data_IF_605344620311
#
_entry.id   IF_605344620311
#
_cell.length_a   1.000
_cell.length_b   1.000
_cell.length_c   1.000
_cell.angle_alpha   90.00
_cell.angle_beta   90.00
_cell.angle_gamma   90.00
#
_symmetry.space_group_name_H-M   'P 1'
#
loop_
_entity.id
_entity.type
_entity.pdbx_description
1 polymer ?
#
# COMPACT_ATOMS: atom_id res chain seq x y z
N UNK A 1 15.62 -17.45 -9.25
CA UNK A 1 16.75 -17.63 -8.29
C UNK A 1 17.79 -15.80 -8.46
N UNK A 2 18.41 -15.34 -7.27
CA UNK A 2 18.88 -14.52 -7.57
C UNK A 2 18.05 -13.01 -7.43
N UNK A 3 16.75 -13.02 -7.14
CA UNK A 3 16.09 -11.79 -7.23
C UNK A 3 15.62 -11.35 -6.33
N UNK A 4 15.80 -9.64 -6.26
CA UNK A 4 15.21 -9.10 -5.25
C UNK A 4 14.07 -8.75 -5.22
N UNK A 5 13.15 -9.61 -4.35
CA UNK A 5 11.73 -9.41 -4.44
C UNK A 5 10.99 -7.97 -3.28
N UNK A 6 9.92 -7.17 -3.99
CA UNK A 6 9.74 -6.43 -2.62
C UNK A 6 8.56 -6.50 -1.62
N UNK A 7 8.73 -5.95 -0.90
CA UNK A 7 7.79 -6.20 0.44
C UNK A 7 7.34 -5.29 0.95
N UNK A 8 5.66 -5.62 1.50
CA UNK A 8 5.00 -4.70 1.44
C UNK A 8 4.69 -4.65 3.06
N UNK A 9 3.72 -4.12 4.06
CA UNK A 9 3.91 -3.61 5.65
C UNK A 9 2.85 -4.37 5.84
N UNK A 10 2.68 -4.54 7.09
CA UNK A 10 1.29 -4.70 7.79
C UNK A 10 1.21 -6.87 8.14
N UNK A 11 0.17 -6.79 8.92
CA UNK A 11 -0.45 -8.14 9.54
C UNK A 11 0.39 -9.49 8.64
N UNK A 12 -0.92 -9.35 7.72
CA UNK A 12 -0.33 -9.95 6.33
C UNK A 12 0.74 -10.24 5.79
N UNK A 13 1.05 -9.45 5.43
CA UNK A 13 2.74 -9.39 4.94
C UNK A 13 4.08 -9.89 6.38
N UNK A 14 3.57 -9.96 7.27
CA UNK A 14 4.21 -10.38 8.34
C UNK A 14 4.45 -11.84 7.85
N UNK A 15 3.87 -12.60 8.11
CA UNK A 15 3.39 -13.55 7.41
C UNK A 15 4.29 -14.02 6.14
N UNK A 16 3.76 -13.51 5.05
CA UNK A 16 4.91 -13.33 3.84
C UNK A 16 6.18 -13.29 4.34
N UNK A 17 6.52 -12.73 5.01
CA UNK A 17 8.31 -12.05 5.31
C UNK A 17 8.47 -13.30 6.50
N UNK A 18 7.95 -14.02 6.75
CA UNK A 18 8.00 -15.64 7.55
C UNK A 18 8.27 -16.91 6.84
N UNK A 19 7.54 -16.91 5.48
CA UNK A 19 7.97 -17.57 4.72
C UNK A 19 8.78 -17.45 3.90
N UNK A 20 8.50 -15.69 3.42
CA UNK A 20 10.23 -15.92 2.36
C UNK A 20 11.78 -16.14 3.34
N UNK A 21 11.64 -16.75 4.45
CA UNK A 21 13.00 -16.55 5.38
C UNK A 21 13.17 -18.23 4.91
N UNK A 22 12.08 -19.12 4.83
CA UNK A 22 12.54 -20.36 4.25
C UNK A 22 12.52 -20.62 2.92
N UNK A 23 13.12 -19.57 2.35
CA UNK A 23 13.42 -19.25 0.87
C UNK A 23 14.44 -18.40 0.67
N UNK A 24 15.09 -17.63 1.61
CA UNK A 24 16.74 -17.29 1.18
C UNK A 24 17.61 -17.18 0.65
N UNK A 25 17.73 -18.41 0.43
CA UNK A 25 18.32 -18.79 -0.40
C UNK A 25 18.62 -18.63 -1.85
N UNK A 26 17.20 -18.59 -2.41
CA UNK A 26 16.85 -18.26 -3.39
C UNK A 26 16.63 -17.21 -3.97
N UNK A 27 16.53 -16.36 -2.95
CA UNK A 27 16.55 -14.88 -3.23
C UNK A 27 17.68 -13.82 -3.24
N UNK A 28 18.01 -12.94 -3.50
CA UNK A 28 19.57 -12.07 -3.61
C UNK A 28 19.17 -11.01 -2.34
N UNK A 29 17.51 -10.46 -2.27
CA UNK A 29 17.38 -9.86 -1.03
C UNK A 29 15.65 -9.13 -0.83
N UNK A 30 15.74 -8.48 -0.64
CA UNK A 30 14.30 -8.09 -0.26
C UNK A 30 13.94 -6.54 -0.94
N UNK A 31 13.12 -5.51 -1.19
CA UNK A 31 13.32 -3.87 -1.22
C UNK A 31 12.36 -3.98 -0.05
N UNK A 32 12.15 -2.99 0.51
CA UNK A 32 11.06 -2.85 1.60
C UNK A 32 10.37 -1.73 1.83
N UNK A 33 9.07 -1.56 2.21
CA UNK A 33 7.83 -0.33 2.37
C UNK A 33 7.78 0.27 3.12
N UNK A 34 8.57 0.03 4.51
CA UNK A 34 8.60 0.23 6.03
C UNK A 34 9.79 -0.23 6.62
N UNK A 35 9.87 0.98 7.30
CA UNK A 35 10.91 0.24 8.56
C UNK A 35 10.47 -0.77 9.32
N UNK A 36 9.26 -1.41 9.84
CA UNK A 36 9.08 -2.42 10.34
C UNK A 36 9.66 -3.33 9.36
N UNK A 37 8.67 -3.28 8.07
CA UNK A 37 9.36 -4.46 7.30
C UNK A 37 10.61 -4.66 7.44
N UNK A 38 11.59 -3.95 7.02
CA UNK A 38 12.86 -3.93 7.09
C UNK A 38 13.72 -5.05 8.58
N UNK A 39 13.47 -4.24 9.35
CA UNK A 39 13.55 -4.75 10.72
C UNK A 39 13.11 -6.51 10.89
N UNK A 40 12.23 -6.27 9.83
CA UNK A 40 11.43 -8.06 10.13
C UNK A 40 12.48 -9.12 9.14
N UNK A 41 12.32 -8.35 7.98
CA UNK A 41 13.23 -9.07 7.28
C UNK A 41 14.94 -9.36 7.68
N UNK A 42 15.64 -8.14 7.96
CA UNK A 42 16.85 -8.78 8.64
C UNK A 42 16.96 -9.22 9.74
N UNK A 43 16.09 -9.35 10.77
CA UNK A 43 15.79 -10.42 11.92
C UNK A 43 15.74 -11.57 10.82
N UNK A 44 15.86 -11.87 9.79
CA UNK A 44 15.36 -13.19 9.06
C UNK A 44 16.73 -13.29 8.09
N UNK A 45 17.67 -12.40 8.44
CA UNK A 45 18.90 -12.61 7.87
C UNK A 45 18.77 -12.82 6.75
N UNK A 46 17.68 -11.41 6.05
CA UNK A 46 17.69 -11.37 4.68
C UNK A 46 18.20 -10.12 4.47
N UNK A 47 18.59 -9.43 2.95
CA UNK A 47 19.18 -8.32 2.99
C UNK A 47 18.18 -7.57 2.51
N UNK A 48 18.49 -6.23 3.15
CA UNK A 48 17.14 -5.38 2.52
C UNK A 48 17.97 -4.32 1.84
N UNK A 49 18.29 -3.73 0.51
CA UNK A 49 18.37 -3.30 -0.10
C UNK A 49 17.72 -2.06 -0.57
N UNK A 50 18.37 -1.07 -1.06
CA UNK A 50 17.66 0.83 -0.86
C UNK A 50 17.13 0.13 -2.56
N UNK A 51 15.72 1.10 -2.43
CA UNK A 51 15.28 0.89 -4.27
C UNK A 51 15.92 2.21 -4.88
N UNK A 52 16.93 2.87 -4.52
CA UNK A 52 17.67 4.16 -5.32
C UNK A 52 18.73 2.91 -5.46
N UNK A 53 18.85 3.03 -7.39
CA UNK A 53 19.94 2.23 -8.28
C UNK A 53 19.32 0.95 -8.41
N UNK A 54 17.97 0.51 -8.09
CA UNK A 54 17.56 -0.82 -8.65
C UNK A 54 16.53 -0.36 -9.77
N UNK A 55 16.50 -0.95 -10.65
CA UNK A 55 15.41 -0.42 -12.45
C UNK A 55 13.84 -0.76 -12.30
N UNK A 56 14.01 -2.17 -11.61
CA UNK A 56 13.13 -2.50 -11.56
C UNK A 56 13.01 -4.19 -10.57
N UNK A 57 11.80 -4.26 -9.78
CA UNK A 57 11.06 -5.56 -8.90
C UNK A 57 10.44 -6.27 -9.88
N UNK A 58 10.79 -7.71 -9.72
CA UNK A 58 10.01 -8.93 -10.85
C UNK A 58 8.74 -9.10 -10.22
N UNK A 59 8.80 -8.97 -8.77
CA UNK A 59 7.08 -9.02 -8.09
C UNK A 59 7.45 -7.94 -7.03
N UNK A 60 6.40 -7.51 -6.56
CA UNK A 60 5.64 -6.98 -5.09
C UNK A 60 4.79 -7.46 -4.28
N UNK A 61 4.96 -7.97 -3.44
CA UNK A 61 3.92 -8.74 -2.79
C UNK A 61 3.42 -7.57 -1.18
N UNK A 62 2.28 -7.21 -1.53
CA UNK A 62 1.74 -6.38 -0.08
C UNK A 62 -0.03 -6.35 0.04
N UNK A 63 -0.01 -6.51 1.18
CA UNK A 63 -2.02 -6.44 1.11
C UNK A 63 -2.46 -5.08 1.33
N UNK A 64 -3.84 -5.40 1.66
CA UNK A 64 -4.64 -4.15 1.42
C UNK A 64 -6.06 -4.07 2.68
N UNK A 65 -6.12 -2.85 2.85
CA UNK A 65 -7.23 -2.37 3.59
C UNK A 65 -8.85 -2.52 2.71
N UNK A 66 -8.69 -2.70 1.89
CA UNK A 66 -9.39 -2.79 0.94
C UNK A 66 -9.28 -3.03 -0.95
N UNK A 67 -9.57 -4.05 -1.37
CA UNK A 67 -9.71 -3.83 -2.18
C UNK A 67 -11.04 -4.53 -3.47
N UNK A 68 -11.73 -3.58 -4.80
CA UNK A 68 -12.78 -4.27 -5.03
C UNK A 68 -12.22 -5.18 -6.54
N UNK A 69 -13.40 -5.43 -7.22
CA UNK A 69 -13.41 -6.59 -8.44
C UNK A 69 -12.66 -6.05 -9.23
N UNK A 70 -11.95 -4.69 -10.11
CA UNK A 70 -11.28 -3.84 -10.32
C UNK A 70 -9.83 -4.27 -10.09
N UNK A 71 -9.73 -4.59 -9.06
CA UNK A 71 -8.27 -4.75 -8.74
C UNK A 71 -7.60 -3.56 -8.15
N UNK A 72 -8.71 -2.20 -7.75
CA UNK A 72 -7.94 -0.93 -6.94
C UNK A 72 -7.89 -1.06 -5.67
N UNK A 73 -7.61 -0.93 -5.06
CA UNK A 73 -7.18 -1.28 -3.35
C UNK A 73 -7.10 0.75 -2.67
N UNK A 74 -7.83 0.12 -1.49
CA UNK A 74 -7.23 1.42 -0.14
C UNK A 74 -5.94 0.62 0.72
N UNK A 75 -5.16 1.20 0.44
CA UNK A 75 -3.71 0.68 1.20
C UNK A 75 -3.42 1.67 2.54
N UNK A 76 -2.49 1.79 3.22
CA UNK A 76 -1.72 2.58 4.07
C UNK A 76 -2.84 2.99 5.57
N UNK A 77 -3.36 1.75 5.96
CA UNK A 77 -3.49 1.76 7.71
C UNK A 77 -2.47 1.90 8.64
N UNK A 78 -1.37 1.32 7.63
CA UNK A 78 -0.36 0.97 8.41
C UNK A 78 0.79 2.10 8.65
N UNK A 79 0.33 3.46 7.24
CA UNK A 79 1.08 4.73 7.45
C UNK A 79 2.20 4.82 6.68
N UNK A 80 2.64 3.04 5.86
CA UNK A 80 3.62 3.72 4.59
C UNK A 80 3.34 3.65 3.11
N UNK A 81 1.85 3.96 2.67
CA UNK A 81 1.04 4.50 1.75
C UNK A 81 2.18 4.72 0.48
N UNK A 82 2.81 5.95 1.05
CA UNK A 82 4.01 6.58 0.04
C UNK A 82 4.88 5.38 -0.58
N UNK A 83 5.62 5.08 0.49
CA UNK A 83 6.73 3.70 -0.03
C UNK A 83 6.32 2.66 -0.84
N UNK A 84 5.01 1.86 -0.20
CA UNK A 84 4.57 0.96 -0.66
C UNK A 84 3.75 1.40 -2.07
N UNK A 85 3.69 2.49 -2.72
CA UNK A 85 3.29 3.57 -3.56
C UNK A 85 4.75 3.19 -4.70
N UNK A 86 5.72 3.63 -4.26
CA UNK A 86 7.07 3.74 -4.78
C UNK A 86 7.21 2.39 -5.66
N UNK A 87 7.11 1.31 -4.40
CA UNK A 87 7.61 -0.09 -4.63
C UNK A 87 6.88 -0.64 -5.36
N UNK A 88 5.56 -0.31 -5.48
CA UNK A 88 4.66 -1.11 -6.41
C UNK A 88 4.66 -0.28 -7.87
N UNK A 89 4.73 1.40 -7.97
CA UNK A 89 5.64 1.23 -9.03
C UNK A 89 6.73 1.23 -10.11
N UNK A 90 7.64 0.40 -9.62
CA UNK A 90 8.46 -0.24 -9.83
C UNK A 90 8.67 -1.47 -10.54
N UNK A 91 7.44 -1.98 -9.69
CA UNK A 91 7.19 -3.72 -10.00
C UNK A 91 6.66 -3.99 -10.85
N UNK A 92 7.14 -5.15 -11.63
CA UNK A 92 6.46 -5.35 -12.77
C UNK A 92 5.31 -6.63 -12.71
N UNK A 93 5.11 -6.90 -11.70
CA UNK A 93 3.81 -7.47 -10.82
C UNK A 93 3.56 -7.61 -9.46
N UNK A 94 2.42 -6.75 -9.18
CA UNK A 94 2.34 -6.74 -8.19
C UNK A 94 1.03 -7.67 -7.24
N UNK A 95 1.40 -8.46 -6.63
CA UNK A 95 0.59 -9.37 -5.75
C UNK A 95 -0.05 -9.19 -4.21
N UNK A 96 -1.37 -8.83 -4.55
CA UNK A 96 -2.23 -8.52 -3.64
C UNK A 96 -2.57 -9.67 -2.56
N UNK A 97 -2.10 -9.90 -1.62
CA UNK A 97 -2.21 -10.74 -0.80
C UNK A 97 -3.55 -10.33 0.54
N UNK A 98 -4.87 -10.93 0.79
CA UNK A 98 -5.77 -10.11 1.80
C UNK A 98 -6.54 -11.49 2.14
N UNK A 99 -7.44 -11.43 3.45
CA UNK A 99 -8.34 -12.02 3.28
C UNK A 99 -9.79 -11.64 2.89
N UNK A 100 -11.05 -12.04 2.65
CA UNK A 100 -12.00 -11.72 2.39
C UNK A 100 -12.77 -11.13 2.36
N UNK A 101 -12.75 -10.68 3.85
CA UNK A 101 -13.10 -9.22 4.36
C UNK A 101 -12.89 -7.79 3.99
N UNK A 102 -11.42 -8.54 3.18
CA UNK A 102 -11.19 -7.05 2.40
C UNK A 102 -11.45 -6.54 1.26
N UNK A 103 -12.59 -7.62 0.53
CA UNK A 103 -12.68 -7.73 -0.64
C UNK A 103 -14.57 -6.45 -0.95
N UNK A 104 -14.44 -5.65 -1.28
CA UNK A 104 -15.39 -4.68 -1.32
C UNK A 104 -16.30 -4.43 -2.62
N UNK A 105 -17.03 -4.23 -2.73
CA UNK A 105 -17.82 -4.10 -4.04
C UNK A 105 -17.82 -2.66 -4.83
N UNK A 106 -17.20 -1.42 -3.57
CA UNK A 106 -17.19 0.08 -3.25
C UNK A 106 -16.37 0.37 -2.58
N UNK A 107 -15.14 0.82 -3.02
CA UNK A 107 -14.13 1.55 -1.93
C UNK A 107 -14.36 2.53 -0.97
N UNK A 108 -13.95 2.77 0.12
CA UNK A 108 -14.29 4.07 0.94
C UNK A 108 -14.93 3.11 2.24
N UNK A 109 -15.47 2.49 2.47
CA UNK A 109 -15.85 1.86 3.81
C UNK A 109 -14.52 2.57 4.51
N UNK A 110 -13.50 1.65 4.34
CA UNK A 110 -12.11 2.19 5.24
C UNK A 110 -11.58 3.71 5.12
N UNK A 111 -11.30 4.08 5.54
CA UNK A 111 -10.52 5.42 5.50
C UNK A 111 -9.60 5.63 4.28
N UNK A 112 -10.05 6.64 3.54
CA UNK A 112 -8.92 6.34 2.75
C UNK A 112 -7.66 7.47 3.32
N UNK A 113 -6.95 6.92 3.50
CA UNK A 113 -5.25 7.92 4.31
C UNK A 113 -4.71 8.75 3.42
N UNK A 114 -4.72 9.68 3.79
CA UNK A 114 -3.59 10.77 2.40
C UNK A 114 -2.26 11.28 3.35
N UNK A 115 -1.27 11.17 2.74
CA UNK A 115 -0.15 11.34 3.27
C UNK A 115 -0.27 13.14 2.82
N UNK A 116 0.40 14.25 3.56
CA UNK A 116 0.83 15.34 3.67
C UNK A 116 1.73 16.12 4.39
N UNK A 117 2.19 16.97 3.69
CA UNK A 117 3.28 18.18 4.28
C UNK A 117 2.78 18.51 5.70
N UNK A 118 3.49 18.56 6.70
CA UNK A 118 2.67 18.99 7.62
C UNK A 118 2.18 20.72 7.71
N UNK A 119 2.78 21.16 6.97
CA UNK A 119 2.26 23.00 6.70
C UNK A 119 1.45 23.05 6.12
N UNK A 120 0.84 22.07 5.38
CA UNK A 120 -0.02 21.92 4.19
C UNK A 120 -1.67 21.47 4.87
N UNK A 121 -1.42 20.84 6.14
CA UNK A 121 -2.58 19.83 7.16
C UNK A 121 -3.60 20.48 6.49
N UNK A 122 -4.33 21.57 7.09
CA UNK A 122 -5.27 22.11 7.27
C UNK A 122 -5.92 22.77 6.22
N UNK A 123 -4.85 22.91 4.72
CA UNK A 123 -5.21 22.96 3.04
C UNK A 123 -6.09 21.92 3.04
N UNK A 124 -5.01 21.03 2.63
CA UNK A 124 -5.26 19.69 2.66
C UNK A 124 -6.96 19.47 2.94
N UNK A 125 -7.09 19.52 4.20
CA UNK A 125 -8.30 18.98 4.90
C UNK A 125 -9.65 19.98 3.97
N UNK A 126 -9.49 21.05 3.83
CA UNK A 126 -10.43 21.85 3.10
C UNK A 126 -10.47 21.57 2.10
N UNK A 127 -9.72 21.05 1.26
CA UNK A 127 -9.78 20.42 -0.48
C UNK A 127 -10.66 18.86 -0.23
N UNK A 128 -10.09 18.34 0.73
CA UNK A 128 -10.81 16.67 0.89
C UNK A 128 -12.14 16.72 1.61
N UNK A 129 -12.71 17.96 2.23
CA UNK A 129 -13.91 18.52 2.60
C UNK A 129 -15.10 18.70 1.79
N UNK A 130 -14.12 19.21 0.40
CA UNK A 130 -14.91 19.55 -0.75
C UNK A 130 -14.49 19.20 -1.71
N UNK A 131 -14.52 17.54 -1.64
CA UNK A 131 -14.64 16.08 -2.42
C UNK A 131 -15.55 15.78 -1.64
N UNK A 132 -16.15 15.97 -0.95
CA UNK A 132 -17.50 15.01 0.23
C UNK A 132 -16.95 14.24 0.96
N UNK A 133 -15.64 14.72 1.64
CA UNK A 133 -14.82 13.68 2.91
C UNK A 133 -15.12 14.02 3.92
N UNK A 134 -14.62 13.53 4.96
CA UNK A 134 -14.44 13.66 6.38
C UNK A 134 -12.68 13.72 7.01
N UNK A 135 -12.01 14.33 6.45
CA UNK A 135 -10.59 14.41 6.37
C UNK A 135 -10.39 14.24 8.37
N UNK A 136 -9.72 13.67 8.86
CA UNK A 136 -9.29 13.48 10.35
C UNK A 136 -7.57 12.98 10.35
N UNK A 137 -7.14 13.82 10.97
CA UNK A 137 -5.77 13.82 11.24
C UNK A 137 -5.34 12.41 12.45
N UNK A 138 -4.25 11.93 11.66
CA UNK A 138 -3.78 10.69 12.43
C UNK A 138 -2.96 11.06 13.70
N UNK A 139 -3.77 10.94 14.78
CA UNK A 139 -3.16 11.60 16.28
C UNK A 139 -2.25 10.75 16.22
N UNK A 140 -1.01 11.15 17.19
CA UNK A 140 0.10 10.75 17.74
C UNK A 140 1.05 9.89 16.24
N UNK A 141 0.89 10.03 15.18
CA UNK A 141 1.39 9.56 13.99
C UNK A 141 2.64 10.00 13.04
N UNK A 142 3.62 9.94 12.89
CA UNK A 142 4.48 10.55 11.45
C UNK A 142 4.67 9.09 10.58
N UNK A 143 4.90 9.25 9.16
CA UNK A 143 5.28 9.09 8.30
C UNK A 143 6.72 8.34 8.60
N UNK A 144 7.11 7.17 7.58
CA UNK A 144 8.82 7.58 7.86
C UNK A 144 9.29 8.15 6.88
N UNK A 145 8.63 9.22 6.97
CA UNK A 145 8.99 10.46 4.93
C UNK A 145 9.09 11.53 6.63
N UNK A 146 8.53 11.76 7.62
CA UNK A 146 8.53 12.79 8.50
C UNK A 146 7.37 13.63 8.06
N UNK A 147 6.32 12.84 7.37
CA UNK A 147 4.57 13.43 7.06
C UNK A 147 3.64 12.88 8.21
N UNK A 148 2.32 13.66 8.31
CA UNK A 148 1.24 13.47 8.51
C UNK A 148 0.36 12.68 8.03
N UNK A 149 -0.66 12.28 8.47
CA UNK A 149 -1.32 11.24 7.65
C UNK A 149 -3.05 12.12 8.06
N UNK A 150 -3.56 12.23 7.01
CA UNK A 150 -5.36 12.50 7.23
C UNK A 150 -6.43 11.18 6.81
N UNK A 151 -6.74 10.87 7.72
CA UNK A 151 -7.86 10.03 7.31
C UNK A 151 -9.16 10.10 6.91
N UNK A 152 -9.29 10.07 5.90
CA UNK A 152 -10.53 10.69 4.84
C UNK A 152 -11.74 9.61 5.33
N UNK A 153 -12.79 9.95 5.97
CA UNK A 153 -14.00 9.06 6.10
C UNK A 153 -14.91 9.57 5.16
N UNK A 154 -16.11 8.66 5.04
CA UNK A 154 -17.05 9.18 4.07
C UNK A 154 -16.96 9.47 2.41
N UNK A 155 -16.29 8.91 1.92
CA UNK A 155 -16.22 8.71 0.45
C UNK A 155 -17.01 8.20 -0.05
N UNK A 156 -17.11 8.02 -1.12
CA UNK A 156 -18.01 6.94 -1.96
C UNK A 156 -17.11 6.76 -3.01
N UNK A 157 -16.19 5.77 -3.14
CA UNK A 157 -15.15 6.12 -4.46
C UNK A 157 -16.01 4.94 -5.47
N UNK A 158 -16.55 5.61 -6.26
CA UNK A 158 -17.03 4.95 -7.14
C UNK A 158 -15.82 4.85 -8.77
N UNK A 159 -15.48 6.19 -8.61
CA UNK A 159 -14.11 6.03 -9.60
C UNK A 159 -12.57 6.39 -9.23
N UNK A 160 -12.27 5.01 -9.16
CA UNK A 160 -11.18 5.08 -8.01
C UNK A 160 -9.87 5.64 -8.83
N UNK A 161 -9.62 5.67 -9.97
CA UNK A 161 -8.67 6.25 -11.00
C UNK A 161 -8.93 7.72 -10.82
N UNK A 162 -10.01 8.63 -11.24
CA UNK A 162 -10.12 9.75 -11.03
C UNK A 162 -10.22 10.15 -9.82
N UNK A 163 -10.46 9.59 -8.98
CA UNK A 163 -10.10 10.38 -7.04
C UNK A 163 -8.72 10.60 -6.89
N UNK A 164 -8.24 9.19 -7.35
CA UNK A 164 -6.78 9.05 -6.75
C UNK A 164 -5.93 10.18 -7.63
N UNK A 165 -6.14 10.77 -8.50
CA UNK A 165 -5.48 11.48 -9.32
C UNK A 165 -5.92 12.64 -9.40
N UNK A 166 -6.81 13.05 -8.67
CA UNK A 166 -7.56 14.10 -8.42
C UNK A 166 -6.72 15.00 -6.81
N UNK A 167 -6.87 13.88 -5.86
CA UNK A 167 -6.65 13.83 -4.73
C UNK A 167 -4.47 14.04 -4.75
N UNK A 168 -4.12 13.52 -5.57
CA UNK A 168 -2.91 13.70 -5.92
C UNK A 168 -2.22 14.98 -6.54
N UNK A 169 -3.37 16.12 -6.81
CA UNK A 169 -3.01 17.33 -7.51
C UNK A 169 -3.24 18.54 -6.42
N UNK A 170 -3.72 18.04 -5.23
CA UNK A 170 -3.81 19.00 -4.35
C UNK A 170 -2.20 19.20 -3.59
N UNK A 171 -2.22 20.73 -3.96
CA UNK A 171 -1.08 20.95 -3.39
C UNK A 171 -0.71 20.88 -1.28
N UNK A 172 0.01 20.03 -1.32
CA UNK A 172 0.80 19.10 -0.25
C UNK A 172 0.46 18.51 0.09
N UNK A 173 -0.25 17.95 -1.05
CA UNK A 173 -0.33 15.99 -0.86
C UNK A 173 1.25 15.61 -1.60
N UNK A 174 1.47 14.44 -0.45
CA UNK A 174 2.16 13.46 -1.14
C UNK A 174 1.93 12.03 -1.71
N UNK A 175 1.02 11.87 -1.51
CA UNK A 175 0.58 11.13 -1.84
C UNK A 175 -0.63 10.22 -1.52
N UNK A 176 -1.93 9.38 -1.59
CA UNK A 176 -3.22 8.90 -1.33
C UNK A 176 -2.84 7.53 -1.06
N UNK A 177 -3.72 6.93 -0.37
CA UNK A 177 -3.88 5.23 -0.04
C UNK A 177 -5.01 4.78 -0.79
N UNK A 178 -5.15 5.48 -2.24
CA UNK A 178 -5.84 4.58 -3.37
C UNK A 178 -4.67 4.14 -4.40
N UNK A 179 -4.69 2.97 -4.87
CA UNK A 179 -3.56 2.30 -5.65
C UNK A 179 -4.62 1.90 -6.69
N UNK A 180 -4.90 2.74 -7.82
CA UNK A 180 -6.01 2.41 -8.83
C UNK A 180 -5.55 2.43 -9.89
N UNK A 181 -4.47 3.99 -10.43
CA UNK A 181 -4.04 3.78 -11.45
C UNK A 181 -2.62 2.79 -11.61
N UNK A 182 -2.27 2.87 -10.48
CA UNK A 182 -1.68 1.05 -10.51
C UNK A 182 -1.96 0.58 -9.54
N UNK A 183 -3.06 -0.62 -9.99
CA UNK A 183 -3.46 -1.53 -9.11
C UNK A 183 -2.91 -2.77 -8.96
N UNK A 184 -3.06 -4.03 -8.61
CA UNK A 184 -2.84 -5.56 -8.34
C UNK A 184 -3.11 -5.90 -9.68
N UNK A 185 -1.99 -6.69 -9.96
CA UNK A 185 -2.25 -7.35 -11.21
C UNK A 185 -2.55 -9.15 -10.43
N UNK A 186 -2.42 -9.50 -9.10
CA UNK A 186 -2.91 -10.94 -8.86
C UNK A 186 -2.87 -10.77 -7.34
N UNK A 187 -4.23 -10.72 -7.58
CA UNK A 187 -5.13 -11.45 -6.05
C UNK A 187 -5.33 -12.65 -5.36
N UNK A 188 -4.45 -12.97 -4.10
CA UNK A 188 -3.98 -13.98 -3.50
C UNK A 188 -5.52 -13.71 -2.17
N UNK A 189 -6.26 -14.41 -2.33
CA UNK A 189 -7.69 -14.10 -1.59
C UNK A 189 -7.89 -14.97 -0.63
N UNK A 190 -7.75 -15.18 0.82
CA UNK A 190 -7.80 -16.29 1.45
C UNK A 190 -9.55 -15.78 2.00
N UNK A 191 -9.86 -17.46 2.21
CA UNK A 191 -11.22 -17.82 3.01
C UNK A 191 -11.13 -18.91 3.32
N UNK A 192 -12.08 -19.08 4.21
CA UNK A 192 -12.02 -20.57 4.74
C UNK A 192 -11.54 -21.68 4.13
N UNK A 193 -12.58 -22.13 2.76
CA UNK A 193 -11.55 -23.00 1.74
C UNK A 193 -10.75 -23.14 1.23
N UNK A 194 -9.99 -22.21 1.48
CA UNK A 194 -8.58 -22.18 0.88
C UNK A 194 -7.99 -20.73 0.16
N UNK A 195 -6.98 -20.44 -0.32
CA UNK A 195 -6.89 -19.49 -1.25
C UNK A 195 -6.88 -19.36 -2.40
N UNK A 196 -7.64 -18.46 -3.01
CA UNK A 196 -8.29 -18.24 -4.63
C UNK A 196 -6.73 -17.01 -4.70
N UNK A 197 -7.16 -18.28 -6.39
CA UNK A 197 -5.75 -16.78 -7.07
C UNK A 197 -6.45 -16.28 -8.15
N UNK A 198 -6.89 -15.00 -8.10
CA UNK A 198 -7.81 -13.76 -9.35
C UNK A 198 -6.64 -13.44 -9.82
N UNK A 199 -6.56 -13.06 -11.29
CA UNK A 199 -5.58 -12.12 -11.84
C UNK A 199 -6.63 -11.16 -12.50
N UNK A 200 -5.88 -9.95 -12.63
CA UNK A 200 -6.22 -8.60 -13.50
C UNK A 200 -6.58 -8.75 -14.87
N UNK A 201 -7.52 -8.69 -15.20
CA UNK A 201 -7.82 -8.36 -17.12
C UNK A 201 -7.05 -7.58 -17.53
#
# INVERSE_FOLDING_TARGET
>A
EGSIVGVGTGSTVNHFIDALAGMRARIRGAVSSSEASTQRLRAHGIEVFDLDGIESLPVYVDGADEIDGGFAMIKGGGGALTREKIVAAVSQRFVCICDASKKVEVLGRFPLPVEVIPMARSHVARELRALGGEPRLREGFVTDNGNLILDVHGLLITDPVATETRINQIVGVVTNGLFAVRGADVLLLAAPDGVRRLDAR
#
